data_IF_265059596845
#
_entry.id   IF_265059596845
#
_cell.length_a   1.000
_cell.length_b   1.000
_cell.length_c   1.000
_cell.angle_alpha   90.00
_cell.angle_beta   90.00
_cell.angle_gamma   90.00
#
_symmetry.space_group_name_H-M   'P 1'
#
loop_
_entity.id
_entity.type
_entity.pdbx_description
1 polymer ?
#
# COMPACT_ATOMS: atom_id res chain seq x y z
N UNK A 1 14.10 11.96 -35.94
CA UNK A 1 12.99 10.17 -35.65
C UNK A 1 14.10 9.54 -36.15
N UNK A 2 15.48 9.34 -37.27
CA UNK A 2 16.02 8.06 -36.93
C UNK A 2 17.35 8.30 -35.79
N UNK A 3 17.14 8.74 -35.35
CA UNK A 3 18.61 9.66 -34.50
C UNK A 3 17.86 8.75 -32.84
N UNK A 4 16.64 9.42 -32.66
CA UNK A 4 16.12 9.09 -31.27
C UNK A 4 15.97 7.53 -31.15
N UNK A 5 15.33 7.07 -32.26
CA UNK A 5 15.24 5.34 -32.45
C UNK A 5 16.56 5.07 -32.14
N UNK A 6 17.77 5.07 -32.74
CA UNK A 6 19.20 4.89 -33.10
C UNK A 6 19.85 4.18 -31.24
N UNK A 7 19.38 5.59 -30.10
CA UNK A 7 19.21 6.43 -29.08
C UNK A 7 18.46 4.79 -28.50
N UNK A 8 17.73 5.14 -29.07
CA UNK A 8 16.67 3.99 -27.87
C UNK A 8 17.13 2.98 -27.54
N UNK A 9 17.11 1.98 -28.84
CA UNK A 9 17.66 0.80 -28.58
C UNK A 9 18.78 0.77 -28.18
N UNK A 10 19.78 1.61 -28.45
CA UNK A 10 21.25 1.61 -27.96
C UNK A 10 20.96 1.84 -26.07
N UNK A 11 20.13 2.41 -25.83
CA UNK A 11 19.84 1.98 -24.15
C UNK A 11 18.69 1.29 -23.80
N UNK A 12 17.86 0.65 -24.38
CA UNK A 12 17.73 -0.82 -24.34
C UNK A 12 18.79 -2.11 -24.32
N UNK A 13 19.57 -1.81 -25.08
CA UNK A 13 20.53 -2.95 -25.48
C UNK A 13 21.84 -2.97 -24.35
N UNK A 14 21.66 -1.47 -23.95
CA UNK A 14 22.71 -1.48 -22.54
C UNK A 14 22.35 -1.98 -21.65
N UNK A 15 20.62 -1.57 -21.22
CA UNK A 15 20.07 -2.06 -20.00
C UNK A 15 19.81 -3.84 -19.86
N UNK A 16 19.80 -4.29 -21.04
CA UNK A 16 19.89 -5.66 -21.24
C UNK A 16 21.00 -6.52 -21.24
N UNK A 17 22.31 -5.68 -21.28
CA UNK A 17 23.35 -6.40 -20.85
C UNK A 17 24.29 -5.62 -19.38
N UNK A 18 23.02 -5.43 -18.38
CA UNK A 18 23.29 -5.17 -17.16
C UNK A 18 23.65 -6.90 -16.67
N UNK A 19 24.33 -7.18 -15.78
CA UNK A 19 24.66 -8.33 -15.47
C UNK A 19 23.58 -8.42 -13.96
N UNK A 20 21.98 -8.85 -14.32
CA UNK A 20 21.49 -9.07 -13.46
C UNK A 20 21.94 -10.38 -12.37
N UNK A 21 22.06 -9.78 -11.24
CA UNK A 21 22.30 -11.16 -10.31
C UNK A 21 21.28 -12.11 -10.65
N UNK A 22 21.80 -13.33 -10.50
CA UNK A 22 21.12 -14.80 -10.51
C UNK A 22 20.10 -15.20 -9.08
N UNK A 23 21.24 -13.88 -7.98
CA UNK A 23 20.33 -13.84 -6.82
C UNK A 23 18.62 -13.15 -6.85
N UNK A 24 18.31 -12.60 -7.55
CA UNK A 24 17.06 -11.90 -8.15
C UNK A 24 16.24 -12.80 -8.32
N UNK A 25 16.44 -14.05 -8.91
CA UNK A 25 15.33 -14.59 -9.81
C UNK A 25 15.33 -16.24 -8.98
N UNK A 26 16.31 -16.79 -8.28
CA UNK A 26 16.86 -17.81 -8.01
C UNK A 26 16.48 -17.48 -6.09
N UNK A 27 16.67 -17.41 -5.79
CA UNK A 27 16.44 -17.28 -4.29
C UNK A 27 15.35 -16.87 -3.79
N UNK A 28 14.95 -17.67 -2.44
CA UNK A 28 13.21 -17.72 -1.71
C UNK A 28 13.13 -15.71 -1.21
N UNK A 29 12.34 -15.17 -2.00
CA UNK A 29 11.85 -13.98 -1.34
C UNK A 29 12.47 -13.54 0.32
N UNK A 30 13.06 -12.72 0.04
CA UNK A 30 13.41 -12.12 1.67
C UNK A 30 12.20 -12.27 2.74
N UNK A 31 12.54 -12.88 3.94
CA UNK A 31 11.28 -12.67 4.63
C UNK A 31 11.17 -11.38 5.07
N UNK A 32 10.13 -10.89 4.87
CA UNK A 32 9.69 -8.99 5.35
C UNK A 32 9.17 -9.39 6.81
N UNK A 33 10.48 -8.82 7.18
CA UNK A 33 9.97 -8.43 8.61
C UNK A 33 9.17 -7.37 9.25
N UNK A 34 8.08 -7.70 9.86
CA UNK A 34 7.03 -6.96 11.04
C UNK A 34 7.67 -5.23 10.87
N UNK A 35 6.97 -4.68 10.68
CA UNK A 35 7.50 -3.29 11.36
C UNK A 35 7.60 -3.29 12.40
N UNK A 36 8.55 -2.31 13.18
CA UNK A 36 7.96 -1.92 14.67
C UNK A 36 6.91 -0.94 15.57
N UNK A 37 6.71 -0.64 13.89
CA UNK A 37 5.81 0.88 14.07
C UNK A 37 4.40 0.45 14.69
N UNK A 38 4.35 0.24 15.67
CA UNK A 38 2.36 0.44 15.83
C UNK A 38 1.03 0.66 15.28
N UNK A 39 0.44 0.25 14.95
CA UNK A 39 -1.04 0.76 14.47
C UNK A 39 -1.84 1.62 15.44
N UNK A 40 -1.81 2.82 14.94
CA UNK A 40 -2.29 3.84 15.48
C UNK A 40 -3.85 4.63 14.56
N UNK A 41 -4.71 4.47 15.97
CA UNK A 41 -6.24 4.99 15.07
C UNK A 41 -6.12 6.05 14.63
N UNK A 42 -6.24 6.94 13.49
CA UNK A 42 -6.47 7.95 12.88
C UNK A 42 -7.84 8.36 12.60
N UNK A 43 -8.20 9.51 12.28
CA UNK A 43 -9.54 10.23 12.11
C UNK A 43 -9.40 9.80 10.31
N UNK A 44 -10.49 9.28 9.66
CA UNK A 44 -10.39 9.24 8.24
C UNK A 44 -10.28 10.85 7.64
N UNK A 45 -11.52 11.83 8.24
CA UNK A 45 -11.64 12.55 7.77
C UNK A 45 -10.09 13.66 7.42
N UNK A 46 -9.69 13.68 8.67
CA UNK A 46 -8.48 14.42 9.25
C UNK A 46 -7.41 13.75 7.96
N UNK A 47 -7.29 12.73 8.04
CA UNK A 47 -6.44 11.91 6.86
C UNK A 47 -7.13 12.43 5.49
N UNK A 48 -7.93 12.37 5.03
CA UNK A 48 -8.66 13.30 3.90
C UNK A 48 -8.56 14.36 3.50
N UNK A 49 -8.68 15.78 4.73
CA UNK A 49 -8.18 16.77 4.24
C UNK A 49 -6.85 17.28 4.45
N UNK A 50 -5.74 16.31 5.05
CA UNK A 50 -4.13 16.07 5.19
C UNK A 50 -4.07 15.68 3.52
N UNK A 51 -4.83 14.74 3.28
CA UNK A 51 -4.01 14.49 2.22
C UNK A 51 -4.83 15.10 0.45
N UNK A 52 -5.84 16.23 1.13
CA UNK A 52 -6.50 17.30 -0.41
C UNK A 52 -5.30 18.49 0.02
N UNK A 53 -4.80 19.17 1.03
CA UNK A 53 -4.19 20.12 1.12
C UNK A 53 -2.58 20.29 1.26
N UNK A 54 -2.13 19.25 1.30
CA UNK A 54 -0.77 18.61 1.63
C UNK A 54 -0.20 18.12 0.56
N UNK A 55 0.23 18.27 -0.53
CA UNK A 55 0.43 17.40 -1.64
C UNK A 55 1.38 16.41 -1.75
N UNK A 56 2.57 16.61 -0.27
CA UNK A 56 3.29 15.37 -0.04
C UNK A 56 2.54 14.53 1.05
N UNK A 57 1.70 14.91 1.85
CA UNK A 57 1.36 14.43 2.94
C UNK A 57 0.96 12.66 2.60
N UNK A 58 0.24 12.38 1.00
CA UNK A 58 -0.40 10.81 0.71
C UNK A 58 0.93 10.43 0.59
N UNK A 59 2.00 10.64 0.05
CA UNK A 59 3.21 10.16 0.09
C UNK A 59 3.53 9.23 1.48
N UNK A 60 4.06 10.37 2.69
CA UNK A 60 4.03 9.77 3.92
C UNK A 60 2.83 9.13 4.46
N UNK A 61 1.52 9.28 3.73
CA UNK A 61 0.89 8.49 4.23
C UNK A 61 0.73 6.95 4.34
N UNK A 62 1.13 6.70 2.25
CA UNK A 62 0.90 5.15 2.02
C UNK A 62 2.54 4.81 2.70
N UNK A 63 3.41 5.65 3.23
CA UNK A 63 4.15 4.85 3.53
C UNK A 63 4.15 4.39 5.23
N UNK A 64 3.28 5.44 5.64
CA UNK A 64 2.98 4.84 7.10
C UNK A 64 2.14 3.42 7.50
N UNK A 65 1.08 3.90 6.38
CA UNK A 65 -0.14 2.81 6.73
C UNK A 65 0.44 0.82 6.10
N UNK A 66 1.43 1.21 5.21
CA UNK A 66 2.23 -0.08 4.81
C UNK A 66 2.65 -0.58 6.19
N UNK A 67 3.50 0.56 7.06
CA UNK A 67 4.49 0.14 8.10
C UNK A 67 3.36 -0.45 8.85
N UNK A 68 2.41 -0.08 9.38
CA UNK A 68 1.28 -0.43 10.21
C UNK A 68 0.61 -1.87 10.00
N UNK A 69 0.49 -1.90 8.52
CA UNK A 69 -0.40 -2.90 8.23
C UNK A 69 0.80 -4.40 7.84
N UNK A 70 2.01 -3.88 7.83
CA UNK A 70 3.00 -5.18 8.08
C UNK A 70 3.56 -5.07 9.55
N UNK A 71 2.75 -4.48 10.77
CA UNK A 71 2.91 -5.07 11.99
C UNK A 71 2.02 -5.81 12.10
N UNK A 72 0.79 -5.51 12.06
CA UNK A 72 -0.28 -6.37 12.42
C UNK A 72 -0.45 -7.44 11.38
N UNK A 73 -0.12 -7.76 10.13
CA UNK A 73 -0.02 -8.82 9.64
C UNK A 73 0.53 -8.91 8.68
N UNK A 74 1.99 -9.13 8.64
CA UNK A 74 2.73 -9.35 7.24
C UNK A 74 2.21 -9.98 6.00
N UNK A 75 1.78 -9.19 5.13
CA UNK A 75 1.35 -9.95 3.68
C UNK A 75 2.50 -10.30 2.79
N UNK A 76 2.53 -10.96 1.84
CA UNK A 76 3.46 -10.68 0.83
C UNK A 76 2.68 -10.24 -0.47
N UNK A 77 1.25 -10.19 -0.16
CA UNK A 77 0.72 -9.45 -1.37
C UNK A 77 0.93 -7.44 -1.62
N UNK A 78 1.39 -7.32 -0.28
CA UNK A 78 1.36 -5.63 0.07
C UNK A 78 2.94 -5.26 -0.40
N UNK A 79 3.14 -3.93 -0.65
CA UNK A 79 4.51 -3.45 -0.90
C UNK A 79 4.99 -3.53 0.39
N UNK A 80 6.43 -3.41 -0.17
CA UNK A 80 7.17 -2.43 1.07
C UNK A 80 6.72 -1.02 1.51
N UNK A 81 6.49 -0.69 2.56
CA UNK A 81 6.03 0.61 2.80
C UNK A 81 7.08 1.60 2.07
N UNK A 82 8.75 1.68 2.19
CA UNK A 82 8.98 2.43 1.15
C UNK A 82 8.64 2.30 -0.48
N UNK A 83 8.48 1.22 -0.93
CA UNK A 83 8.47 1.25 -2.18
C UNK A 83 6.88 1.91 -2.10
N UNK A 84 5.74 1.54 -1.40
CA UNK A 84 4.84 2.52 -1.55
C UNK A 84 4.44 3.76 -1.38
N UNK A 85 5.36 4.54 -0.64
CA UNK A 85 6.13 5.64 -0.44
C UNK A 85 6.48 6.33 -2.11
N UNK A 86 7.77 5.53 -2.61
CA UNK A 86 7.94 6.15 -4.07
C UNK A 86 7.26 5.73 -5.09
N UNK A 87 6.09 4.60 -4.61
CA UNK A 87 5.22 4.27 -6.30
C UNK A 87 4.25 5.40 -6.64
N UNK A 88 3.23 5.79 -4.81
CA UNK A 88 2.49 6.76 -5.02
C UNK A 88 2.96 8.21 -5.69
N UNK A 89 4.46 8.70 -4.86
CA UNK A 89 5.10 9.80 -5.73
C UNK A 89 5.36 9.77 -7.20
N UNK A 90 5.86 8.44 -7.72
CA UNK A 90 5.94 8.48 -9.05
C UNK A 90 5.40 7.97 -9.93
N UNK A 91 4.48 7.14 -9.60
CA UNK A 91 3.25 7.06 -10.68
C UNK A 91 2.10 7.62 -10.15
N UNK A 92 1.10 7.80 -11.40
CA UNK A 92 -0.06 8.94 -11.23
C UNK A 92 -1.47 7.88 -11.15
N UNK A 93 -0.79 6.67 -11.60
CA UNK A 93 -2.28 5.72 -10.96
C UNK A 93 -1.62 4.29 -9.63
N UNK A 94 -0.33 5.19 -9.28
CA UNK A 94 0.76 4.38 -8.04
C UNK A 94 -0.77 3.65 -7.24
N UNK A 95 -1.03 5.25 -6.96
CA UNK A 95 -2.06 5.37 -5.41
C UNK A 95 -3.01 4.66 -5.37
N UNK A 96 -4.10 4.65 -6.76
CA UNK A 96 -5.30 3.66 -7.18
C UNK A 96 -5.05 2.27 -6.96
N UNK A 97 -3.48 1.58 -7.07
CA UNK A 97 -3.48 0.46 -7.27
C UNK A 97 -3.34 -0.24 -5.83
N UNK A 98 -2.25 0.55 -4.80
CA UNK A 98 -1.91 0.67 -3.83
C UNK A 98 -3.16 0.53 -2.60
N UNK A 99 -4.30 1.38 -3.08
CA UNK A 99 -5.36 1.02 -2.17
C UNK A 99 -5.93 0.08 -2.48
N UNK A 100 -6.10 -0.32 -3.97
CA UNK A 100 -6.68 -1.63 -4.05
C UNK A 100 -6.10 -2.65 -3.17
N UNK A 101 -5.12 -3.16 -3.33
CA UNK A 101 -4.25 -3.91 -2.41
C UNK A 101 -4.25 -3.88 -1.26
N UNK A 102 -4.22 -2.54 -0.39
CA UNK A 102 -4.83 -2.63 1.06
C UNK A 102 -5.99 -3.29 1.16
N UNK A 103 -6.65 -2.03 0.60
CA UNK A 103 -8.31 -2.84 0.77
C UNK A 103 -8.72 -3.97 0.84
N UNK A 104 -8.47 -5.13 -0.41
CA UNK A 104 -8.59 -6.18 -0.17
C UNK A 104 -7.87 -7.40 1.09
N UNK A 105 -6.37 -7.00 1.29
CA UNK A 105 -5.56 -7.36 2.20
C UNK A 105 -6.56 -7.07 3.80
N UNK A 106 -6.94 -5.73 3.73
CA UNK A 106 -7.87 -5.35 5.08
C UNK A 106 -8.89 -6.80 5.02
N UNK A 107 -9.66 -6.29 4.05
CA UNK A 107 -11.23 -7.21 3.92
C UNK A 107 -10.94 -8.80 4.29
N UNK A 108 -9.50 -9.19 3.48
CA UNK A 108 -9.67 -10.53 3.31
C UNK A 108 -9.26 -10.79 5.43
N UNK A 109 -8.42 -10.21 5.49
CA UNK A 109 -8.29 -10.32 7.22
C UNK A 109 -9.11 -9.94 7.80
N UNK A 110 -10.50 -9.29 7.83
CA UNK A 110 -11.43 -8.65 8.55
C UNK A 110 -12.75 -10.50 8.36
N UNK A 111 -12.92 -11.10 7.08
CA UNK A 111 -13.63 -11.67 6.68
C UNK A 111 -12.89 -12.90 7.69
N UNK A 112 -11.37 -13.36 7.90
CA UNK A 112 -11.00 -14.29 8.20
C UNK A 112 -11.15 -14.07 10.12
N UNK A 113 -11.66 -13.15 10.95
CA UNK A 113 -12.08 -12.84 11.89
C UNK A 113 -13.43 -12.90 12.10
N UNK A 114 -14.42 -13.11 11.10
CA UNK A 114 -15.80 -13.39 10.96
C UNK A 114 -16.28 -11.64 10.97
N UNK A 115 -15.47 -10.79 10.57
CA UNK A 115 -16.36 -9.48 10.82
C UNK A 115 -16.23 -8.80 9.31
N UNK A 116 -17.55 -7.95 9.08
CA UNK A 116 -17.83 -7.79 7.89
C UNK A 116 -16.21 -6.72 7.27
N UNK A 117 -16.18 -6.68 6.55
CA UNK A 117 -14.97 -5.88 5.65
C UNK A 117 -15.19 -4.40 5.04
N UNK A 118 -16.45 -4.26 5.50
CA UNK A 118 -16.97 -3.14 5.36
C UNK A 118 -17.09 -2.85 3.44
N UNK A 119 -16.99 -1.28 3.43
CA UNK A 119 -16.69 -0.67 2.61
C UNK A 119 -16.13 -1.27 0.92
N UNK A 120 -16.93 -1.69 -0.32
CA UNK A 120 -16.74 -2.71 -1.15
C UNK A 120 -15.15 -2.17 -2.08
N UNK A 121 -14.48 -3.30 -2.01
CA UNK A 121 -13.38 -2.65 -2.76
C UNK A 121 -13.38 -1.94 -3.89
N UNK A 122 -14.45 -2.31 -4.74
CA UNK A 122 -14.61 -1.49 -6.36
C UNK A 122 -14.87 -0.28 -5.83
N UNK A 123 -15.96 0.39 -4.56
CA UNK A 123 -15.91 1.73 -4.42
C UNK A 123 -14.63 1.90 -3.90
N UNK A 124 -13.98 1.78 -3.18
CA UNK A 124 -12.49 2.50 -2.51
C UNK A 124 -11.58 2.73 -4.00
N UNK A 125 -11.56 1.64 -5.20
CA UNK A 125 -11.01 1.88 -6.32
C UNK A 125 -11.59 3.85 -6.74
N UNK A 126 -12.96 3.60 -7.40
CA UNK A 126 -13.76 4.37 -7.87
C UNK A 126 -13.36 5.96 -7.12
N UNK A 127 -12.88 5.80 -5.43
CA UNK A 127 -12.54 6.77 -5.03
C UNK A 127 -11.49 7.21 -5.16
N UNK A 128 -10.34 6.19 -5.09
CA UNK A 128 -8.83 5.90 -4.89
C UNK A 128 -8.14 6.86 -6.08
N UNK A 129 -9.28 6.65 -7.30
CA UNK A 129 -9.02 7.32 -8.49
C UNK A 129 -9.64 8.64 -8.88
N UNK A 130 -10.70 8.73 -8.87
CA UNK A 130 -11.43 10.18 -8.75
C UNK A 130 -10.87 11.09 -7.86
N UNK A 131 -10.88 10.20 -6.18
CA UNK A 131 -10.29 11.92 -5.51
C UNK A 131 -9.16 11.03 -4.31
N UNK A 132 -8.84 10.76 -4.65
CA UNK A 132 -7.33 10.05 -4.01
C UNK A 132 -7.00 10.49 -2.24
N UNK A 133 -7.74 11.61 -1.59
CA UNK A 133 -8.13 11.58 -0.34
C UNK A 133 -9.05 10.90 -0.13
N UNK A 134 -9.87 10.77 -0.51
CA UNK A 134 -11.29 9.72 -0.37
C UNK A 134 -11.24 8.37 -0.09
N UNK A 135 -10.24 7.97 -0.96
CA UNK A 135 -9.63 6.65 -1.14
C UNK A 135 -8.41 6.31 0.31
N UNK A 136 -7.59 7.12 0.54
CA UNK A 136 -6.96 7.25 1.77
C UNK A 136 -7.99 7.46 3.22
N UNK A 137 -8.65 7.88 2.87
CA UNK A 137 -9.50 8.22 4.23
C UNK A 137 -10.61 6.72 4.70
N UNK A 138 -11.13 5.91 3.60
CA UNK A 138 -11.67 4.76 2.89
C UNK A 138 -10.66 3.79 4.03
N UNK A 139 -9.25 3.76 3.38
CA UNK A 139 -8.11 2.92 4.50
C UNK A 139 -8.31 3.12 5.37
N UNK A 140 -7.94 4.01 6.00
CA UNK A 140 -7.68 4.34 7.28
C UNK A 140 -9.17 4.04 8.19
N UNK A 141 -10.10 3.97 7.67
CA UNK A 141 -11.90 3.75 8.36
C UNK A 141 -11.56 2.16 8.79
N UNK A 142 -10.74 1.85 7.64
CA UNK A 142 -11.18 -0.03 7.41
C UNK A 142 -9.69 -0.28 8.08
N UNK A 143 -9.03 0.02 8.41
CA UNK A 143 -7.45 -0.11 9.27
C UNK A 143 -7.66 0.24 10.64
N UNK A 144 -8.65 0.88 10.81
CA UNK A 144 -9.20 1.57 12.63
C UNK A 144 -10.05 0.12 12.89
N UNK A 145 -11.15 -0.11 12.10
CA UNK A 145 -11.63 -1.31 12.37
C UNK A 145 -10.92 -2.35 12.62
N UNK A 146 -9.96 -3.05 11.97
CA UNK A 146 -9.21 -3.93 11.63
C UNK A 146 -8.24 -4.08 13.00
N UNK A 147 -7.84 -2.92 13.53
CA UNK A 147 -7.23 -2.61 14.90
C UNK A 147 -8.29 -2.86 15.94
N UNK A 148 -9.07 -2.53 16.63
CA UNK A 148 -9.94 -2.37 16.93
C UNK A 148 -10.56 -3.88 17.33
N UNK A 149 -11.19 -4.96 15.91
CA UNK A 149 -11.06 -6.08 16.03
C UNK A 149 -10.05 -6.60 16.61
N UNK A 150 -8.95 -6.71 16.62
CA UNK A 150 -7.68 -7.45 16.59
C UNK A 150 -7.95 -6.96 18.15
N UNK A 151 -7.68 -5.54 18.62
CA UNK A 151 -7.85 -5.56 20.50
C UNK A 151 -9.11 -6.67 21.01
N UNK A 152 -9.95 -6.72 20.67
CA UNK A 152 -10.97 -7.42 21.20
C UNK A 152 -11.13 -8.74 21.47
N UNK A 153 -10.29 -9.30 20.19
CA UNK A 153 -9.53 -10.80 20.25
C UNK A 153 -8.74 -11.26 21.18
N UNK A 154 -7.76 -10.10 21.31
CA UNK A 154 -6.65 -10.52 21.95
C UNK A 154 -7.36 -10.16 23.34
N UNK A 155 -8.31 -9.23 23.82
CA UNK A 155 -8.79 -9.10 25.11
C UNK A 155 -10.01 -10.52 25.72
N UNK A 156 -10.25 -11.24 24.55
CA UNK A 156 -11.27 -12.18 25.33
C UNK A 156 -10.17 -13.54 25.15
N UNK A 157 -8.80 -13.63 24.99
CA UNK A 157 -7.90 -14.60 24.87
C UNK A 157 -7.65 -14.54 26.30
N UNK A 158 -7.03 -13.43 27.03
CA UNK A 158 -6.29 -13.24 28.29
C UNK A 158 -7.27 -13.02 29.77
#
# INVERSE_FOLDING_TARGET
>A
YIGIIVITLAVIALLLLLPLKKELFYIAPPKRFSSTQRPECAEPLVVALLAFFIPFYIIYWFFRIHREMQFVAPSPRLMTACGAGWLSAIMPFGTAILCLTLSDEIRALLANKNEDGGIRTGWTLFWALLLPPVGAAIIQAKMNRFITANTADTADRG
#
